data_IF_279949665945
#
_entry.id   IF_279949665945
#
_cell.length_a   1.000
_cell.length_b   1.000
_cell.length_c   1.000
_cell.angle_alpha   90.00
_cell.angle_beta   90.00
_cell.angle_gamma   90.00
#
_symmetry.space_group_name_H-M   'P 1'
#
loop_
_entity.id
_entity.type
_entity.pdbx_description
1 polymer ?
#
# COMPACT_ATOMS: atom_id res chain seq x y z
N UNK A 1 -15.73 31.14 -28.78
CA UNK A 1 -15.87 30.75 -27.02
C UNK A 1 -15.59 29.28 -26.62
N UNK A 2 -14.18 29.25 -26.67
CA UNK A 2 -13.42 28.08 -25.63
C UNK A 2 -13.36 28.21 -24.42
N UNK A 3 -14.36 27.83 -23.43
CA UNK A 3 -13.80 27.68 -22.36
C UNK A 3 -13.45 26.03 -21.93
N UNK A 4 -11.97 26.25 -21.75
CA UNK A 4 -11.26 25.07 -21.65
C UNK A 4 -11.72 24.75 -20.03
N UNK A 5 -12.23 23.71 -20.05
CA UNK A 5 -12.91 22.73 -18.48
C UNK A 5 -11.62 22.35 -17.82
N UNK A 6 -10.98 23.45 -17.31
CA UNK A 6 -9.67 23.45 -16.54
C UNK A 6 -10.44 22.27 -15.10
N UNK A 7 -10.13 21.29 -14.93
CA UNK A 7 -10.55 20.32 -14.14
C UNK A 7 -10.42 20.52 -12.60
N UNK A 8 -11.40 21.13 -12.30
CA UNK A 8 -11.49 21.47 -10.70
C UNK A 8 -11.45 20.31 -9.99
N UNK A 9 -10.46 19.95 -9.49
CA UNK A 9 -9.65 19.09 -8.57
C UNK A 9 -11.20 18.67 -7.34
N UNK A 10 -11.63 18.42 -7.40
CA UNK A 10 -13.10 18.54 -6.62
C UNK A 10 -12.35 17.26 -5.63
N UNK A 11 -11.99 17.17 -4.23
CA UNK A 11 -11.78 16.33 -3.45
C UNK A 11 -13.13 15.56 -3.46
N UNK A 12 -12.95 13.99 -3.97
CA UNK A 12 -14.16 13.33 -3.83
C UNK A 12 -14.60 13.21 -2.31
N UNK A 13 -15.23 13.48 -1.54
CA UNK A 13 -15.34 13.02 -0.01
C UNK A 13 -16.06 12.00 -0.56
N UNK A 14 -16.22 11.10 0.65
CA UNK A 14 -16.89 9.65 1.40
C UNK A 14 -17.36 9.90 2.42
N UNK A 15 -18.28 9.35 3.16
CA UNK A 15 -18.87 9.16 4.19
C UNK A 15 -18.50 7.68 4.82
N UNK A 16 -18.29 7.28 6.04
CA UNK A 16 -17.63 6.48 6.67
C UNK A 16 -18.01 6.28 8.05
N UNK A 17 -19.16 5.31 8.17
CA UNK A 17 -19.86 4.85 9.74
C UNK A 17 -18.64 4.17 10.20
N UNK A 18 -18.43 4.30 12.35
CA UNK A 18 -17.35 3.88 12.48
C UNK A 18 -18.38 3.77 13.94
N UNK A 19 -17.75 2.78 14.86
CA UNK A 19 -18.19 2.79 16.53
C UNK A 19 -17.93 4.09 17.13
N UNK A 20 -18.80 4.35 18.06
CA UNK A 20 -17.94 5.66 18.76
C UNK A 20 -16.95 5.44 19.74
N UNK A 21 -16.52 4.20 20.00
CA UNK A 21 -15.83 3.79 20.56
C UNK A 21 -13.81 4.10 19.50
N UNK A 22 -14.33 3.80 17.80
CA UNK A 22 -13.11 3.57 16.91
C UNK A 22 -12.77 5.51 16.84
N UNK A 23 -14.15 6.48 16.56
CA UNK A 23 -14.08 7.38 16.67
C UNK A 23 -13.34 8.23 17.77
N UNK A 24 -13.27 8.09 18.69
CA UNK A 24 -12.49 8.36 19.92
C UNK A 24 -10.89 7.90 20.31
N UNK A 25 -10.63 6.93 19.93
CA UNK A 25 -9.66 6.33 19.22
C UNK A 25 -8.71 7.65 18.80
N UNK A 26 -9.53 7.37 17.23
CA UNK A 26 -8.83 8.77 15.84
C UNK A 26 -8.86 10.03 16.76
N UNK A 27 -9.78 10.31 17.23
CA UNK A 27 -9.86 11.55 18.06
C UNK A 27 -8.55 12.20 18.98
N UNK A 28 -7.98 11.04 20.13
CA UNK A 28 -7.01 10.83 20.96
C UNK A 28 -6.07 10.67 20.11
N UNK A 29 -5.69 10.32 18.80
CA UNK A 29 -4.54 10.49 18.14
C UNK A 29 -4.23 11.54 17.12
N UNK A 30 -5.07 12.83 17.44
CA UNK A 30 -5.04 13.76 16.33
C UNK A 30 -4.19 14.87 16.80
N UNK A 31 -3.41 15.45 16.09
CA UNK A 31 -2.64 16.52 16.68
C UNK A 31 -3.12 17.69 16.42
N UNK A 32 -2.75 18.94 17.54
CA UNK A 32 -3.37 20.10 17.40
C UNK A 32 -3.58 21.10 16.00
N UNK A 33 -4.12 21.10 15.87
CA UNK A 33 -4.43 21.47 13.94
C UNK A 33 -4.62 21.01 13.35
N UNK A 34 -4.60 19.82 13.40
CA UNK A 34 -4.90 18.65 12.67
C UNK A 34 -5.86 18.18 11.81
N UNK A 35 -6.53 17.56 10.39
CA UNK A 35 -7.49 17.47 10.20
C UNK A 35 -8.02 16.12 10.61
N UNK A 36 -9.28 15.43 10.55
CA UNK A 36 -9.46 14.07 10.36
C UNK A 36 -8.88 13.42 9.34
N UNK A 37 -8.94 13.77 7.57
CA UNK A 37 -8.26 13.64 6.60
C UNK A 37 -6.95 13.27 6.86
N UNK A 38 -6.20 14.34 7.08
CA UNK A 38 -4.86 14.09 7.37
C UNK A 38 -4.15 13.20 8.74
N UNK A 39 -5.13 13.08 9.51
CA UNK A 39 -4.75 12.06 10.46
C UNK A 39 -4.92 10.62 10.10
N UNK A 40 -6.03 10.20 8.89
CA UNK A 40 -6.09 9.40 8.35
C UNK A 40 -5.45 8.93 6.92
N UNK A 41 -5.34 9.94 6.39
CA UNK A 41 -3.51 9.94 5.46
C UNK A 41 -2.27 9.55 6.61
N UNK A 42 -2.13 10.29 7.58
CA UNK A 42 -0.45 10.06 8.03
C UNK A 42 -0.52 8.37 9.14
N UNK A 43 -1.73 7.88 9.67
CA UNK A 43 -1.49 6.56 10.05
C UNK A 43 -1.75 5.66 8.78
N UNK A 44 -2.26 5.90 7.76
CA UNK A 44 -2.45 5.06 6.67
C UNK A 44 -1.19 4.73 5.75
N UNK A 45 -0.08 6.06 5.74
CA UNK A 45 0.95 6.40 4.91
C UNK A 45 1.85 5.01 5.04
N UNK A 46 1.84 5.06 6.43
CA UNK A 46 3.35 3.65 6.27
C UNK A 46 2.52 2.20 5.86
N UNK A 47 1.30 1.88 5.57
CA UNK A 47 0.56 0.96 5.38
C UNK A 47 0.55 0.83 3.69
N UNK A 48 0.65 2.20 2.84
CA UNK A 48 0.78 2.09 1.57
C UNK A 48 1.99 1.84 1.04
N UNK A 49 3.21 1.69 1.78
CA UNK A 49 4.57 1.90 1.52
C UNK A 49 5.13 0.75 1.86
N UNK A 50 4.87 -0.29 2.29
CA UNK A 50 5.24 -1.42 3.06
C UNK A 50 5.94 -2.04 1.45
N UNK A 51 7.79 -2.02 0.99
CA UNK A 51 8.41 -2.38 0.15
C UNK A 51 7.87 -3.61 0.08
N UNK A 52 8.01 -5.02 -0.78
CA UNK A 52 8.45 -5.87 -0.42
C UNK A 52 9.63 -6.57 -0.43
N UNK A 53 10.29 -5.96 -0.04
CA UNK A 53 11.73 -6.30 0.65
C UNK A 53 11.29 -6.08 2.18
N UNK A 54 10.66 -5.82 3.12
CA UNK A 54 10.27 -6.09 4.48
C UNK A 54 9.66 -7.49 4.59
N UNK A 55 9.33 -8.01 4.01
CA UNK A 55 8.61 -9.22 3.66
C UNK A 55 9.52 -9.96 3.49
N UNK A 56 10.73 -9.71 2.85
CA UNK A 56 11.97 -10.82 2.79
C UNK A 56 12.25 -11.39 3.79
N UNK A 57 12.43 -13.20 4.19
CA UNK A 57 12.78 -13.69 4.68
C UNK A 57 11.82 -13.91 5.78
N UNK A 58 10.36 -13.28 5.73
CA UNK A 58 9.29 -13.77 6.65
C UNK A 58 8.52 -14.77 6.30
N UNK A 59 8.44 -15.65 5.17
CA UNK A 59 7.97 -16.69 4.87
C UNK A 59 8.66 -17.81 5.26
N UNK A 60 8.43 -18.06 6.86
CA UNK A 60 9.17 -19.59 7.06
C UNK A 60 8.63 -20.83 6.61
N UNK A 61 7.83 -21.22 5.76
CA UNK A 61 7.24 -22.03 5.00
C UNK A 61 8.54 -23.06 4.06
N UNK A 62 9.03 -24.03 4.29
CA UNK A 62 9.63 -25.09 3.78
C UNK A 62 9.12 -25.15 1.91
N UNK A 63 8.50 -25.47 2.23
CA UNK A 63 7.28 -25.51 0.66
C UNK A 63 7.09 -24.45 -0.50
N UNK A 64 7.25 -23.39 1.02
CA UNK A 64 7.80 -22.04 -0.31
C UNK A 64 8.81 -21.60 -0.86
N UNK A 65 9.81 -21.97 -0.19
CA UNK A 65 11.26 -22.22 -0.39
C UNK A 65 11.37 -22.78 -0.95
N UNK A 66 10.97 -24.14 -1.39
CA UNK A 66 11.29 -25.08 -2.68
C UNK A 66 11.01 -24.47 -3.75
N UNK A 67 9.56 -24.25 -3.58
CA UNK A 67 9.01 -23.79 -5.02
C UNK A 67 9.94 -22.31 -5.75
N UNK A 68 10.02 -21.43 -4.58
CA UNK A 68 11.09 -20.28 -4.98
C UNK A 68 12.67 -20.63 -5.57
N UNK A 69 12.88 -21.95 -5.44
CA UNK A 69 14.41 -21.73 -5.64
C UNK A 69 13.98 -22.70 -6.83
N UNK A 70 13.18 -23.29 -7.22
CA UNK A 70 13.02 -23.96 -8.44
C UNK A 70 12.49 -22.80 -9.39
N UNK A 71 11.89 -22.07 -9.01
CA UNK A 71 10.82 -21.13 -9.87
C UNK A 71 12.58 -19.97 -10.29
N UNK A 72 13.58 -19.98 -9.14
CA UNK A 72 14.71 -19.40 -10.23
C UNK A 72 15.68 -19.96 -10.92
N UNK A 73 15.85 -21.49 -10.53
CA UNK A 73 16.85 -22.18 -11.36
C UNK A 73 15.89 -22.09 -12.80
N UNK A 74 14.49 -21.98 -13.30
CA UNK A 74 14.02 -22.47 -14.17
C UNK A 74 14.02 -21.17 -14.89
N UNK A 75 14.44 -20.22 -14.29
CA UNK A 75 14.50 -18.64 -15.09
C UNK A 75 15.77 -18.33 -15.44
N UNK A 76 16.69 -18.90 -14.40
CA UNK A 76 18.37 -18.71 -15.12
C UNK A 76 18.30 -19.61 -16.21
N UNK A 77 18.05 -21.07 -16.26
CA UNK A 77 17.97 -21.62 -17.60
C UNK A 77 17.50 -21.22 -18.64
N UNK A 78 16.37 -20.79 -19.29
CA UNK A 78 15.37 -20.50 -19.92
C UNK A 78 16.94 -19.31 -20.85
N UNK A 79 16.76 -18.06 -19.38
CA UNK A 79 17.76 -16.85 -20.16
C UNK A 79 18.60 -17.55 -20.88
N UNK A 80 19.68 -18.34 -20.24
CA UNK A 80 20.63 -18.91 -21.08
C UNK A 80 20.41 -19.74 -22.56
N UNK A 81 19.17 -19.91 -22.07
CA UNK A 81 18.73 -20.64 -23.99
C UNK A 81 18.43 -19.70 -24.66
N UNK A 82 17.49 -18.23 -24.29
CA UNK A 82 17.31 -17.14 -25.02
C UNK A 82 18.19 -16.53 -25.90
N UNK A 83 19.62 -16.75 -25.02
CA UNK A 83 20.82 -16.00 -25.64
C UNK A 83 21.83 -17.03 -26.79
N UNK A 84 20.93 -17.83 -27.17
CA UNK A 84 21.67 -18.14 -28.47
C UNK A 84 21.01 -17.70 -29.99
#
# INVERSE_FOLDING_TARGET
YKYTHEALNIMAHKTLTISEEAYEALAGLKKEGESFTDLVKRITAPLRKRKLSEFAGMIKDENFKKAALEARHFKSTRLQRLKL
#
